data_IF_190547425143
#
_entry.id   IF_190547425143
#
_cell.length_a   1.000
_cell.length_b   1.000
_cell.length_c   1.000
_cell.angle_alpha   90.00
_cell.angle_beta   90.00
_cell.angle_gamma   90.00
#
_symmetry.space_group_name_H-M   'P 1'
#
loop_
_entity.id
_entity.type
_entity.pdbx_description
1 polymer ?
#
# COMPACT_ATOMS: atom_id res chain seq x y z
N UNK A 1 -4.49 10.20 18.80
CA UNK A 1 -3.96 9.34 17.64
C UNK A 1 -4.73 8.30 17.64
N UNK A 2 -6.22 7.84 17.03
CA UNK A 2 -6.55 6.79 16.65
C UNK A 2 -5.93 5.57 15.89
N UNK A 3 -4.93 5.69 15.84
CA UNK A 3 -4.33 5.00 14.86
C UNK A 3 -3.38 3.44 15.43
N UNK A 4 -4.68 2.79 15.20
CA UNK A 4 -4.26 1.12 16.24
C UNK A 4 -3.11 0.30 14.85
N UNK A 5 -2.17 0.62 14.38
CA UNK A 5 -1.09 0.20 13.54
C UNK A 5 0.48 0.51 14.18
N UNK A 6 0.35 2.08 14.09
CA UNK A 6 1.23 3.12 15.52
C UNK A 6 1.24 2.55 16.30
N UNK A 7 0.38 2.09 17.67
CA UNK A 7 0.05 1.93 18.48
C UNK A 7 0.55 0.42 18.48
N UNK A 8 0.42 -0.42 17.87
CA UNK A 8 0.85 -1.82 18.11
C UNK A 8 2.46 -1.51 18.00
N UNK A 9 3.26 -0.73 17.03
CA UNK A 9 4.38 -1.01 16.87
C UNK A 9 5.24 0.12 18.28
N UNK A 10 4.47 1.12 18.50
CA UNK A 10 5.33 1.71 19.77
C UNK A 10 4.92 0.66 20.85
N UNK A 11 3.95 0.15 20.83
CA UNK A 11 4.40 -1.31 21.98
C UNK A 11 5.26 -2.50 21.19
N UNK A 12 5.96 -2.83 20.38
CA UNK A 12 6.38 -3.50 19.81
C UNK A 12 6.00 -4.49 19.31
N UNK A 13 3.91 -4.81 19.23
CA UNK A 13 3.62 -5.64 18.75
C UNK A 13 3.78 -5.56 17.28
N UNK A 14 3.22 -6.93 16.53
CA UNK A 14 3.34 -6.51 15.08
C UNK A 14 1.58 -6.20 14.97
N UNK A 15 1.61 -4.97 14.16
CA UNK A 15 0.18 -4.68 13.38
C UNK A 15 -0.59 -5.91 12.89
N UNK A 16 -2.17 -5.77 13.59
CA UNK A 16 -2.82 -6.82 13.17
C UNK A 16 -3.07 -7.07 11.72
N UNK A 17 -3.09 -5.75 10.55
CA UNK A 17 -3.37 -5.63 9.36
C UNK A 17 -2.50 -6.13 8.21
N UNK A 18 -1.10 -6.20 9.11
CA UNK A 18 -0.40 -6.96 8.29
C UNK A 18 -0.32 -8.48 8.18
N UNK A 19 -1.80 -9.48 8.74
CA UNK A 19 -1.88 -10.78 8.55
C UNK A 19 -2.47 -10.55 7.35
N UNK A 20 -2.63 -9.72 6.80
CA UNK A 20 -3.85 -9.40 5.07
C UNK A 20 -2.50 -9.78 4.18
N UNK A 21 -1.24 -8.44 4.62
CA UNK A 21 -0.49 -8.66 3.51
C UNK A 21 0.08 -10.51 3.52
N UNK A 22 0.22 -11.05 4.64
CA UNK A 22 1.00 -12.49 4.72
C UNK A 22 0.35 -13.62 4.21
N UNK A 23 -1.07 -13.03 4.42
CA UNK A 23 -2.20 -14.54 3.23
C UNK A 23 -2.32 -14.25 1.75
N UNK A 24 -1.84 -12.80 1.91
CA UNK A 24 -2.18 -12.43 0.24
C UNK A 24 -1.06 -12.24 -0.56
N UNK A 25 -0.04 -12.18 -0.12
CA UNK A 25 1.25 -12.59 -0.85
C UNK A 25 1.66 -14.09 -0.69
N UNK A 26 1.03 -15.04 0.31
CA UNK A 26 1.20 -16.18 0.63
C UNK A 26 0.41 -17.49 -0.41
N UNK A 27 -1.13 -16.91 -0.52
CA UNK A 27 -2.25 -17.18 -1.62
C UNK A 27 -1.77 -17.60 -3.00
N UNK A 28 -0.57 -16.49 -3.30
CA UNK A 28 0.13 -16.70 -4.53
C UNK A 28 0.95 -17.72 -4.80
N UNK A 29 1.18 -18.57 -3.87
CA UNK A 29 2.37 -19.86 -4.47
C UNK A 29 1.50 -21.04 -5.13
N UNK A 30 0.48 -20.70 -5.79
CA UNK A 30 -0.51 -21.87 -6.29
C UNK A 30 -0.31 -20.92 -7.84
N UNK A 31 -0.04 -19.69 -8.48
CA UNK A 31 -0.33 -19.32 -9.78
C UNK A 31 1.04 -18.50 -10.05
N UNK A 32 2.46 -19.20 -9.57
CA UNK A 32 3.56 -18.39 -9.94
C UNK A 32 3.99 -17.04 -9.28
N UNK A 33 3.23 -16.20 -8.55
CA UNK A 33 3.37 -15.05 -8.06
C UNK A 33 2.13 -14.67 -7.04
N UNK A 34 2.40 -14.12 -5.63
CA UNK A 34 1.85 -13.83 -4.48
C UNK A 34 1.04 -12.09 -5.56
N UNK A 35 -0.05 -11.82 -4.79
CA UNK A 35 -0.93 -10.72 -5.00
C UNK A 35 0.26 -9.89 -4.87
N UNK A 36 0.11 -9.18 -5.66
CA UNK A 36 0.94 -7.28 -5.35
C UNK A 36 0.86 -6.53 -5.16
N UNK A 37 -0.98 -6.18 -4.77
CA UNK A 37 -1.14 -5.11 -4.04
C UNK A 37 -2.91 -5.58 -3.60
N UNK A 38 -3.89 -4.45 -3.31
CA UNK A 38 -5.14 -4.57 -2.90
C UNK A 38 -5.75 -3.49 -2.74
N UNK A 39 -7.33 -3.40 -2.84
CA UNK A 39 -7.90 -2.41 -2.93
C UNK A 39 -8.79 -2.35 -1.35
N UNK A 40 -8.39 -1.68 -0.96
CA UNK A 40 -8.93 -1.07 0.68
C UNK A 40 -10.40 -0.14 0.97
N UNK A 41 -11.24 -0.37 1.26
CA UNK A 41 -11.86 0.80 1.59
C UNK A 41 -11.19 2.09 2.53
N UNK A 42 -11.35 3.43 1.82
CA UNK A 42 -10.81 4.49 2.54
C UNK A 42 -11.20 4.74 4.18
N UNK A 43 -10.01 5.34 4.89
CA UNK A 43 -10.57 5.27 6.02
C UNK A 43 -10.61 6.82 6.19
N UNK A 44 -10.44 7.79 5.39
CA UNK A 44 -10.00 8.92 5.87
C UNK A 44 -11.77 9.69 6.54
N UNK A 45 -11.80 10.84 6.68
CA UNK A 45 -13.20 10.93 7.37
C UNK A 45 -13.96 11.73 5.99
N UNK A 46 -15.78 11.20 6.26
CA UNK A 46 -16.29 11.37 5.31
C UNK A 46 -16.50 10.90 4.03
N UNK A 47 -15.38 9.59 4.05
CA UNK A 47 -15.66 9.06 2.39
C UNK A 47 -16.80 7.66 2.38
N UNK A 48 -17.02 7.37 1.50
CA UNK A 48 -18.54 6.77 0.92
C UNK A 48 -17.60 4.94 0.76
N UNK A 49 -18.45 4.04 0.40
CA UNK A 49 -18.30 3.06 -0.14
C UNK A 49 -17.70 2.90 -1.41
N UNK A 50 -17.55 3.98 -1.88
CA UNK A 50 -17.17 3.83 -3.07
C UNK A 50 -15.57 4.29 -3.30
N UNK A 51 -14.99 4.99 -2.07
CA UNK A 51 -13.33 5.44 -2.01
C UNK A 51 -12.49 4.40 -1.65
N UNK A 52 -11.93 4.29 -2.38
CA UNK A 52 -10.71 2.78 -2.07
C UNK A 52 -9.58 3.83 -2.08
N UNK A 53 -8.74 3.13 -1.01
CA UNK A 53 -7.10 3.53 -1.25
C UNK A 53 -6.64 2.15 -2.20
N UNK A 54 -5.37 2.16 -3.11
CA UNK A 54 -4.68 1.03 -3.99
C UNK A 54 -3.44 1.14 -2.50
N UNK A 55 -3.17 -0.34 -2.11
CA UNK A 55 -1.98 -0.40 -1.30
C UNK A 55 -1.10 -1.96 -2.28
N UNK A 56 -0.08 -1.05 -2.83
CA UNK A 56 1.01 -1.77 -3.50
C UNK A 56 2.22 -2.26 -2.60
N UNK A 57 2.49 -3.45 -2.57
CA UNK A 57 3.65 -3.79 -2.01
C UNK A 57 4.97 -4.90 -2.83
N UNK A 58 4.63 -4.77 -4.15
CA UNK A 58 5.04 -5.06 -5.05
C UNK A 58 5.07 -4.28 -6.39
N UNK A 59 5.67 -3.20 -7.29
CA UNK A 59 5.35 -2.28 -7.85
C UNK A 59 6.90 -1.78 -8.13
N UNK A 60 6.76 -1.56 -9.54
CA UNK A 60 8.21 -0.66 -10.29
C UNK A 60 7.85 0.24 -11.10
N UNK A 61 9.15 0.13 -12.58
CA UNK A 61 9.44 0.81 -13.55
C UNK A 61 8.88 -0.51 -14.37
N UNK A 62 9.34 -1.84 -14.14
CA UNK A 62 9.28 -2.88 -14.77
C UNK A 62 7.50 -3.37 -14.91
N UNK A 63 7.70 -4.26 -15.62
CA UNK A 63 6.57 -5.53 -15.91
C UNK A 63 7.17 -6.46 -14.86
N UNK A 64 5.85 -7.44 -14.22
CA UNK A 64 4.68 -6.99 -14.59
C UNK A 64 3.65 -6.40 -13.80
N UNK A 65 4.39 -5.47 -12.77
CA UNK A 65 3.95 -4.85 -11.87
C UNK A 65 4.14 -3.33 -11.94
N UNK A 66 4.38 -3.26 -13.22
CA UNK A 66 4.65 -1.60 -13.81
C UNK A 66 4.04 -0.24 -13.14
N UNK A 67 4.09 0.59 -12.61
CA UNK A 67 3.41 1.48 -12.24
C UNK A 67 4.59 3.25 -12.76
N UNK A 68 3.23 3.80 -13.26
CA UNK A 68 4.10 4.99 -13.88
C UNK A 68 3.15 6.46 -12.56
N UNK A 69 3.51 7.29 -13.07
CA UNK A 69 3.20 8.17 -12.00
C UNK A 69 2.47 9.06 -12.95
N UNK A 70 1.17 9.77 -13.39
CA UNK A 70 1.06 10.77 -13.99
C UNK A 70 0.98 12.10 -13.32
N UNK A 71 2.28 12.91 -13.67
CA UNK A 71 2.11 14.17 -13.33
C UNK A 71 2.81 15.38 -14.50
N UNK A 72 1.73 15.75 -15.23
CA UNK A 72 1.93 16.27 -16.38
C UNK A 72 2.25 17.83 -15.46
N UNK A 73 2.30 18.44 -14.81
CA UNK A 73 2.33 19.07 -14.34
C UNK A 73 4.13 19.83 -13.42
N UNK A 74 4.79 18.34 -13.32
CA UNK A 74 5.94 18.43 -12.55
C UNK A 74 5.96 19.11 -10.74
N UNK A 75 5.13 18.58 -10.47
CA UNK A 75 4.69 19.09 -9.21
C UNK A 75 5.26 18.34 -7.78
N UNK A 76 5.22 16.47 -8.62
CA UNK A 76 5.24 15.26 -7.58
C UNK A 76 7.12 15.87 -7.26
N UNK A 77 7.36 15.49 -6.10
CA UNK A 77 9.04 15.22 -5.70
C UNK A 77 9.68 14.31 -7.06
N UNK A 78 10.80 14.67 -7.29
CA UNK A 78 11.63 13.95 -8.54
C UNK A 78 11.70 12.38 -7.55
N UNK A 79 13.02 12.59 -6.53
CA UNK A 79 13.42 11.91 -6.23
C UNK A 79 13.38 11.79 -4.54
N UNK A 80 13.83 10.79 -3.52
CA UNK A 80 14.30 11.11 -2.04
C UNK A 80 15.43 12.34 -1.77
N UNK A 81 15.66 12.80 -2.92
CA UNK A 81 16.33 14.19 -2.33
C UNK A 81 15.07 15.35 -2.13
N UNK A 82 14.29 15.36 -2.75
CA UNK A 82 12.81 16.15 -2.61
C UNK A 82 12.72 16.69 -1.51
N UNK A 83 12.56 15.50 -1.11
CA UNK A 83 11.95 15.94 0.89
C UNK A 83 12.86 16.45 1.87
N UNK A 84 14.21 17.06 1.85
CA UNK A 84 14.75 17.89 2.82
C UNK A 84 14.53 18.49 3.24
#
# INVERSE_FOLDING_TARGET
>A
MACSWAGALAEGRRPAPWAIYDRLHASGVRVGHGIAGILVPSFAPGTEAGDRNLVLWKWGPDLPHRVDAHDPSGRLPKDQLSWS
#
